data_IF_828472111888
#
_entry.id   IF_828472111888
#
_cell.length_a   1.000
_cell.length_b   1.000
_cell.length_c   1.000
_cell.angle_alpha   90.00
_cell.angle_beta   90.00
_cell.angle_gamma   90.00
#
_symmetry.space_group_name_H-M   'P 1'
#
loop_
_entity.id
_entity.type
_entity.pdbx_description
1 polymer ?
#
# COMPACT_ATOMS: atom_id res chain seq x y z
N UNK A 1 21.26 2.44 8.38
CA UNK A 1 21.45 1.69 6.46
C UNK A 1 21.34 -0.06 6.49
N UNK A 2 20.13 -0.23 6.76
CA UNK A 2 19.85 -1.68 6.71
C UNK A 2 18.74 -1.97 5.81
N UNK A 3 17.74 -1.81 4.96
CA UNK A 3 17.41 -1.91 3.59
C UNK A 3 18.07 -1.77 2.22
N UNK A 4 19.04 -1.17 2.04
CA UNK A 4 19.52 -1.66 1.07
C UNK A 4 21.00 -2.67 1.38
N UNK A 5 21.24 -3.18 1.99
CA UNK A 5 22.08 -4.38 2.32
C UNK A 5 20.58 -5.58 2.60
N UNK A 6 19.46 -5.82 2.65
CA UNK A 6 18.49 -6.45 2.56
C UNK A 6 18.37 -7.02 0.97
N UNK A 7 18.08 -5.87 -0.10
CA UNK A 7 18.01 -5.90 -1.08
C UNK A 7 19.30 -6.76 -1.80
N UNK A 8 20.27 -5.94 -1.53
CA UNK A 8 21.42 -6.31 -2.09
C UNK A 8 21.86 -8.19 -2.15
N UNK A 9 21.45 -8.65 -0.64
CA UNK A 9 21.85 -10.05 -0.87
C UNK A 9 20.87 -11.04 -1.10
N UNK A 10 20.41 -11.11 -2.38
CA UNK A 10 19.87 -11.94 -3.10
C UNK A 10 20.65 -12.03 -4.10
N UNK A 11 21.15 -13.40 -3.63
CA UNK A 11 21.80 -14.29 -5.41
C UNK A 11 21.59 -14.08 -6.79
N UNK A 12 21.61 -13.81 -7.31
CA UNK A 12 21.72 -13.47 -8.68
C UNK A 12 22.01 -15.13 -9.48
N UNK A 13 21.32 -15.98 -9.32
CA UNK A 13 21.58 -17.22 -10.34
C UNK A 13 20.39 -17.62 -11.17
N UNK A 14 20.68 -17.00 -12.28
CA UNK A 14 19.78 -17.49 -13.61
C UNK A 14 20.95 -18.84 -13.77
N UNK A 15 20.52 -20.25 -13.93
CA UNK A 15 20.61 -20.85 -14.79
C UNK A 15 20.72 -22.52 -14.44
N UNK A 16 19.18 -22.84 -15.16
CA UNK A 16 19.36 -24.23 -15.74
C UNK A 16 19.62 -25.88 -14.44
N UNK A 17 18.25 -26.13 -15.18
CA UNK A 17 18.02 -27.57 -15.04
C UNK A 17 17.71 -28.73 -13.60
N UNK A 18 16.60 -29.08 -13.81
CA UNK A 18 16.00 -29.97 -13.33
C UNK A 18 17.00 -30.89 -12.16
N UNK A 19 15.64 -31.50 -11.42
CA UNK A 19 15.89 -32.81 -11.13
C UNK A 19 14.50 -32.43 -9.66
N UNK A 20 13.16 -32.54 -10.20
CA UNK A 20 12.41 -33.95 -9.83
C UNK A 20 12.43 -34.87 -8.13
N UNK A 21 11.89 -34.11 -7.51
CA UNK A 21 11.21 -35.46 -6.06
C UNK A 21 11.53 -34.74 -5.19
N UNK A 22 10.39 -33.88 -4.38
CA UNK A 22 9.83 -34.12 -3.21
C UNK A 22 8.51 -33.43 -2.77
N UNK A 23 7.52 -34.59 -3.66
CA UNK A 23 5.92 -34.80 -3.65
C UNK A 23 5.70 -33.35 -2.20
N UNK A 24 4.51 -32.99 -2.61
CA UNK A 24 3.40 -32.55 -1.83
C UNK A 24 2.90 -31.57 -2.06
N UNK A 25 1.57 -32.05 -2.96
CA UNK A 25 0.77 -30.75 -3.66
C UNK A 25 1.10 -29.20 -3.02
N UNK A 26 1.44 -28.54 -3.93
CA UNK A 26 2.02 -27.52 -3.65
C UNK A 26 1.08 -26.81 -4.49
N UNK A 27 -0.33 -26.70 -3.72
CA UNK A 27 -1.09 -25.11 -4.08
C UNK A 27 -0.46 -24.12 -4.75
N UNK A 28 -1.18 -23.33 -6.31
CA UNK A 28 -0.72 -22.48 -6.23
C UNK A 28 -0.28 -21.20 -5.91
N UNK A 29 1.19 -21.13 -5.62
CA UNK A 29 1.59 -19.65 -4.73
C UNK A 29 0.70 -18.50 -5.35
N UNK A 30 0.11 -17.84 -4.30
CA UNK A 30 -1.00 -17.42 -4.42
C UNK A 30 -0.34 -16.00 -5.12
N UNK A 31 -0.73 -15.39 -6.08
CA UNK A 31 -0.63 -14.52 -7.27
C UNK A 31 -0.05 -13.46 -6.57
N UNK A 32 1.14 -12.73 -7.69
CA UNK A 32 2.18 -11.71 -7.06
C UNK A 32 1.04 -10.37 -6.49
N UNK A 33 1.45 -10.20 -5.49
CA UNK A 33 0.68 -8.86 -5.18
C UNK A 33 1.79 -7.68 -5.75
N UNK A 34 0.85 -7.72 -6.23
CA UNK A 34 1.12 -6.21 -7.20
C UNK A 34 0.69 -4.71 -6.21
N UNK A 35 0.94 -3.39 -6.69
CA UNK A 35 0.65 -2.41 -6.28
C UNK A 35 -1.09 -1.98 -6.80
N UNK A 36 -0.95 -2.70 -7.98
CA UNK A 36 -2.82 -2.63 -8.53
C UNK A 36 -3.65 -3.56 -7.47
N UNK A 37 -3.52 -4.69 -7.37
CA UNK A 37 -3.90 -5.62 -6.92
C UNK A 37 -3.93 -4.90 -5.14
N UNK A 38 -3.19 -4.31 -4.63
CA UNK A 38 -3.21 -3.84 -2.86
C UNK A 38 -4.38 -2.42 -3.27
N UNK A 39 -3.99 -1.96 -4.56
CA UNK A 39 -4.43 -0.28 -4.54
C UNK A 39 -6.25 -1.36 -4.90
N UNK A 40 -6.58 -2.14 -4.95
CA UNK A 40 -7.59 -2.43 -5.53
C UNK A 40 -8.38 -3.22 -4.26
N UNK A 41 -7.69 -4.08 -3.10
CA UNK A 41 -7.92 -4.34 -2.43
C UNK A 41 -8.79 -3.11 -1.29
N UNK A 42 -7.60 -2.32 -1.63
CA UNK A 42 -7.93 -1.06 -0.07
C UNK A 42 -9.01 -0.13 -0.65
N UNK A 43 -9.12 0.21 -1.77
CA UNK A 43 -10.48 0.81 -2.41
C UNK A 43 -11.96 -0.38 -2.18
N UNK A 44 -11.68 -1.52 -2.42
CA UNK A 44 -13.24 -2.19 -2.28
C UNK A 44 -13.18 -2.76 -0.56
N UNK A 45 -12.34 -2.13 0.41
CA UNK A 45 -12.50 -2.62 1.81
C UNK A 45 -13.25 -1.09 2.02
N UNK A 46 -12.37 0.03 1.74
CA UNK A 46 -13.45 1.23 1.69
C UNK A 46 -14.90 1.33 1.35
N UNK A 47 -14.86 0.54 0.09
CA UNK A 47 -16.82 0.43 -0.49
C UNK A 47 -17.49 -0.35 0.57
N UNK A 48 -16.35 -1.93 0.94
CA UNK A 48 -17.13 -2.91 1.75
C UNK A 48 -18.11 -1.97 3.00
N UNK A 49 -17.13 -1.29 3.37
CA UNK A 49 -17.88 -0.34 5.34
C UNK A 49 -18.28 0.51 4.25
N UNK A 50 -19.18 1.06 3.19
CA UNK A 50 -19.93 1.78 3.00
C UNK A 50 -18.94 3.36 2.78
N UNK A 51 -18.16 3.16 2.49
CA UNK A 51 -17.85 4.78 2.21
C UNK A 51 -18.10 4.72 0.86
N UNK A 52 -17.14 6.29 0.94
CA UNK A 52 -17.78 6.91 -0.54
C UNK A 52 -16.46 7.10 -1.59
N UNK A 53 -16.95 7.59 -2.70
CA UNK A 53 -15.72 7.57 -3.47
C UNK A 53 -14.49 9.01 -2.74
N UNK A 54 -15.81 9.85 -2.67
CA UNK A 54 -14.58 11.03 -1.25
C UNK A 54 -13.88 10.39 -0.25
N UNK A 55 -14.60 9.60 0.23
CA UNK A 55 -13.37 8.63 1.69
C UNK A 55 -12.61 8.19 1.00
N UNK A 56 -12.78 7.38 -0.56
CA UNK A 56 -11.34 6.88 -1.16
C UNK A 56 -10.45 8.01 -1.50
N UNK A 57 -10.87 9.22 -2.07
CA UNK A 57 -9.88 10.22 -2.45
C UNK A 57 -9.56 10.81 -1.66
N UNK A 58 -9.68 11.17 -0.27
CA UNK A 58 -9.28 11.63 1.35
C UNK A 58 -8.28 10.62 1.60
N UNK A 59 -8.67 9.03 1.79
CA UNK A 59 -8.03 8.71 2.42
C UNK A 59 -6.33 8.21 1.68
N UNK A 60 -6.95 8.77 0.53
CA UNK A 60 -5.59 8.26 -0.39
C UNK A 60 -4.62 9.40 0.17
N UNK A 61 -5.51 10.68 0.06
CA UNK A 61 -4.20 12.27 -0.11
C UNK A 61 -3.98 12.09 1.60
N UNK A 62 -4.77 11.63 2.28
CA UNK A 62 -4.14 11.96 3.91
C UNK A 62 -3.17 10.76 4.02
N UNK A 63 -3.16 9.68 3.70
CA UNK A 63 -2.14 8.19 3.84
C UNK A 63 -1.55 8.74 3.14
N UNK A 64 -0.89 9.59 2.00
CA UNK A 64 0.23 9.94 0.82
C UNK A 64 1.06 11.47 2.07
N UNK A 65 -0.24 11.89 2.82
CA UNK A 65 0.44 13.28 3.51
C UNK A 65 1.15 12.90 4.89
N UNK A 66 0.67 11.91 5.25
CA UNK A 66 1.48 11.38 6.07
C UNK A 66 2.62 10.58 5.93
N UNK A 67 2.63 9.59 5.13
CA UNK A 67 3.44 8.45 4.69
C UNK A 67 5.12 9.35 4.08
N UNK A 68 4.69 10.21 3.18
CA UNK A 68 5.72 11.12 2.31
C UNK A 68 5.98 12.33 3.04
N UNK A 69 4.87 12.81 3.99
CA UNK A 69 4.91 14.76 4.00
C UNK A 69 4.73 15.48 3.35
N UNK A 70 4.07 14.86 2.25
CA UNK A 70 3.39 16.07 1.00
C UNK A 70 2.13 15.74 0.44
N UNK A 71 1.62 16.54 -0.77
CA UNK A 71 0.47 16.03 -0.85
C UNK A 71 0.88 15.46 -1.81
N UNK A 72 -0.62 14.51 -2.83
CA UNK A 72 -0.30 13.68 -3.35
C UNK A 72 0.36 13.83 -4.66
N UNK A 73 -0.52 15.51 -5.18
CA UNK A 73 0.63 16.13 -6.33
C UNK A 73 1.58 16.22 -6.33
N UNK A 74 2.40 17.10 -4.66
CA UNK A 74 3.67 17.10 -5.03
C UNK A 74 4.36 16.22 -4.96
N UNK A 75 4.27 14.86 -4.67
CA UNK A 75 4.92 13.34 -4.75
C UNK A 75 5.26 13.47 -6.17
N UNK A 76 4.05 13.37 -6.75
CA UNK A 76 4.65 13.02 -8.55
C UNK A 76 5.37 13.93 -9.09
N UNK A 77 4.98 15.70 -8.38
CA UNK A 77 5.99 16.37 -9.14
C UNK A 77 7.68 16.00 -8.72
N UNK A 78 7.75 16.19 -7.42
CA UNK A 78 8.80 15.67 -7.26
C UNK A 78 9.64 14.89 -7.96
N UNK A 79 8.75 13.82 -7.95
CA UNK A 79 9.77 12.38 -8.60
C UNK A 79 9.43 12.33 -9.64
N UNK A 80 8.74 13.22 -10.72
CA UNK A 80 8.77 13.22 -11.99
C UNK A 80 8.24 12.18 -12.80
N UNK A 81 6.95 11.77 -11.70
CA UNK A 81 5.70 10.84 -11.61
C UNK A 81 4.57 11.33 -12.43
N UNK A 82 4.43 10.60 -13.49
CA UNK A 82 2.80 10.73 -14.17
C UNK A 82 1.54 10.39 -13.06
N UNK A 83 0.89 11.58 -12.89
CA UNK A 83 -0.42 12.14 -12.33
C UNK A 83 -1.38 10.86 -12.38
N UNK A 84 -1.12 10.15 -11.35
CA UNK A 84 -2.28 9.20 -11.23
C UNK A 84 -1.76 7.99 -11.38
N UNK A 85 -0.79 7.58 -12.31
CA UNK A 85 0.21 6.18 -12.18
C UNK A 85 1.24 5.96 -11.09
N UNK A 86 0.53 5.17 -10.69
CA UNK A 86 1.78 4.88 -9.30
C UNK A 86 2.39 4.52 -9.92
N UNK A 87 2.96 3.62 -10.84
CA UNK A 87 4.08 2.72 -11.58
C UNK A 87 5.01 3.46 -12.02
N UNK A 88 4.38 4.62 -12.12
CA UNK A 88 5.70 5.62 -12.76
C UNK A 88 6.55 6.65 -11.08
N UNK A 89 5.48 6.10 -10.33
CA UNK A 89 6.99 6.51 -9.11
C UNK A 89 7.78 5.93 -8.85
N UNK A 90 9.33 6.53 -8.08
CA UNK A 90 10.02 5.15 -7.19
C UNK A 90 9.65 4.44 -7.03
N UNK A 91 10.42 3.36 -7.15
CA UNK A 91 10.33 1.75 -6.65
C UNK A 91 9.75 1.87 -4.85
N UNK A 92 11.02 2.73 -4.45
CA UNK A 92 10.86 3.03 -2.50
C UNK A 92 8.76 3.66 -2.87
N UNK A 93 8.53 4.79 -3.14
CA UNK A 93 6.94 5.12 -3.14
C UNK A 93 6.16 3.99 -3.35
N UNK A 94 6.12 3.13 -4.33
CA UNK A 94 5.22 2.10 -4.73
C UNK A 94 5.04 1.10 -3.26
N UNK A 95 6.53 0.91 -3.12
CA UNK A 95 6.23 0.19 -2.15
C UNK A 95 6.19 0.59 -0.24
N UNK A 96 6.20 1.78 -0.06
CA UNK A 96 5.59 2.66 0.86
C UNK A 96 3.83 2.66 0.50
N UNK A 97 3.66 2.93 -0.34
CA UNK A 97 1.85 2.51 -1.07
C UNK A 97 1.56 1.26 -0.70
N UNK A 98 2.52 0.25 -1.17
CA UNK A 98 1.60 -0.85 -1.02
C UNK A 98 1.82 -1.48 0.59
N UNK A 99 2.20 -1.19 1.24
CA UNK A 99 2.57 -1.65 2.57
C UNK A 99 1.22 -0.59 3.69
N UNK A 100 1.45 0.80 3.44
CA UNK A 100 0.20 1.47 3.73
C UNK A 100 -0.93 1.14 3.34
N UNK A 101 -1.33 0.65 2.41
CA UNK A 101 -2.99 0.52 1.76
C UNK A 101 -2.75 -1.00 2.12
N UNK A 102 -2.08 -1.86 2.60
CA UNK A 102 -1.80 -3.17 3.24
C UNK A 102 -2.59 -3.07 4.66
N UNK A 103 -2.01 -2.25 5.65
CA UNK A 103 -1.84 -1.92 6.99
C UNK A 103 -3.09 -1.38 7.07
N UNK A 104 -3.66 -0.51 6.48
CA UNK A 104 -4.80 0.41 6.15
C UNK A 104 -5.97 -0.66 5.92
N UNK A 105 -5.95 -1.32 4.82
CA UNK A 105 -7.01 -2.58 4.47
C UNK A 105 -7.06 -3.11 5.84
N UNK A 106 -6.36 -3.88 6.19
CA UNK A 106 -6.34 -4.97 7.76
C UNK A 106 -7.41 -4.10 8.91
N UNK A 107 -6.75 -2.75 9.22
CA UNK A 107 -7.37 -2.00 10.19
C UNK A 107 -9.01 -1.74 9.55
N UNK A 108 -9.18 -1.48 8.58
CA UNK A 108 -10.68 -1.16 8.05
C UNK A 108 -10.92 -2.35 8.15
N UNK A 109 -10.95 -3.39 7.83
CA UNK A 109 -11.38 -4.52 7.94
C UNK A 109 -12.41 -4.72 9.31
N UNK A 110 -11.22 -4.68 10.28
CA UNK A 110 -11.71 -4.61 11.73
C UNK A 110 -12.74 -3.68 12.11
N UNK A 111 -12.66 -2.22 11.52
CA UNK A 111 -13.36 -0.94 11.67
C UNK A 111 -15.05 -0.89 11.69
N UNK A 112 -15.56 -0.78 12.86
CA UNK A 112 -16.73 -0.52 12.51
C UNK A 112 -17.24 0.40 12.61
N UNK A 113 -18.33 1.01 11.27
CA UNK A 113 -18.67 2.11 10.63
C UNK A 113 -19.86 2.40 11.30
N UNK A 114 -20.11 3.46 12.08
CA UNK A 114 -21.52 3.98 12.18
C UNK A 114 -22.07 5.31 12.18
N UNK A 115 -23.33 6.05 12.33
CA UNK A 115 -23.76 7.16 11.81
C UNK A 115 -24.15 7.26 10.26
N UNK A 116 -24.58 9.03 9.91
CA UNK A 116 -24.87 9.15 8.92
C UNK A 116 -23.50 8.90 8.27
N UNK A 117 -23.38 9.38 6.78
CA UNK A 117 -22.63 9.12 5.23
C UNK A 117 -21.45 10.10 5.97
N UNK A 118 -21.71 11.31 6.35
CA UNK A 118 -20.63 11.89 6.64
C UNK A 118 -19.46 11.50 7.69
N UNK A 119 -20.35 10.99 8.73
CA UNK A 119 -19.36 10.12 9.58
C UNK A 119 -18.97 8.72 9.35
N UNK A 120 -19.08 8.25 8.55
CA UNK A 120 -18.64 7.08 8.39
C UNK A 120 -17.00 7.38 6.99
N UNK A 121 -17.56 8.27 6.63
CA UNK A 121 -16.68 8.52 5.73
C UNK A 121 -15.39 9.08 6.73
N UNK A 122 -15.60 9.92 7.91
CA UNK A 122 -14.88 10.41 8.55
C UNK A 122 -13.89 9.48 9.17
N UNK A 123 -14.22 8.84 9.66
CA UNK A 123 -14.31 7.48 10.62
C UNK A 123 -13.24 6.42 9.52
N UNK A 124 -13.82 6.34 8.52
CA UNK A 124 -12.59 5.59 7.21
C UNK A 124 -11.43 6.56 7.60
N UNK A 125 -11.92 7.69 6.69
CA UNK A 125 -10.22 8.22 6.74
C UNK A 125 -9.35 8.57 8.03
N UNK A 126 -9.47 8.66 8.82
CA UNK A 126 -9.40 8.65 10.70
C UNK A 126 -8.65 7.09 10.37
N UNK A 127 -9.37 6.24 10.55
CA UNK A 127 -8.49 5.14 10.70
C UNK A 127 -7.67 4.72 9.66
N UNK A 128 -7.60 5.10 7.83
CA UNK A 128 -6.15 5.18 7.19
C UNK A 128 -5.22 6.17 7.81
N UNK A 129 -5.41 7.10 8.31
CA UNK A 129 -4.24 8.17 8.49
C UNK A 129 -3.79 7.54 10.14
N UNK A 130 -4.57 7.08 10.96
CA UNK A 130 -3.90 6.57 11.69
C UNK A 130 -3.24 4.99 11.39
N UNK A 131 -3.08 4.12 10.50
CA UNK A 131 -2.62 3.22 9.79
C UNK A 131 -1.27 3.99 9.37
N UNK A 132 -1.06 5.31 8.17
CA UNK A 132 -0.11 5.52 8.11
C UNK A 132 0.77 6.38 8.79
N UNK A 133 -0.15 6.85 9.99
CA UNK A 133 1.36 7.34 10.75
C UNK A 133 2.17 6.12 11.23
N UNK A 134 1.27 4.81 11.74
CA UNK A 134 2.34 3.56 12.15
C UNK A 134 3.39 3.38 10.86
N UNK A 135 2.61 3.49 9.55
CA UNK A 135 3.99 2.88 8.66
C UNK A 135 4.53 3.89 8.46
N UNK A 136 4.75 5.35 8.65
CA UNK A 136 5.59 6.18 8.44
C UNK A 136 6.72 5.64 9.98
N UNK A 137 6.82 5.42 11.16
CA UNK A 137 7.33 4.64 11.99
C UNK A 137 8.75 3.93 11.37
N UNK A 138 7.69 2.63 10.52
CA UNK A 138 8.77 2.01 10.12
C UNK A 138 9.09 2.04 8.42
N UNK A 139 8.82 3.00 8.00
CA UNK A 139 9.37 3.38 6.88
C UNK A 139 9.48 4.87 6.71
N UNK A 140 10.62 5.77 7.73
CA UNK A 140 11.06 6.75 7.58
C UNK A 140 11.30 7.39 6.41
N UNK A 141 10.30 7.89 5.33
CA UNK A 141 10.78 8.67 4.31
C UNK A 141 11.18 10.22 4.61
N UNK A 142 12.45 9.74 4.22
CA UNK A 142 13.94 11.11 3.85
C UNK A 142 13.82 11.55 2.91
N UNK A 143 13.58 12.74 2.48
CA UNK A 143 13.75 13.35 1.13
C UNK A 143 15.36 13.87 1.31
#
# INVERSE_FOLDING_TARGET
MGFLNWLAGQPEENSQESQLDLLGDSKPVRGRVDGATVRKDFTKTIKDKNGSDQAIARSTNKMTEEIFGCKTNELYEKTNGKKGDRTSLPQDAQSAYIVGETAATHKLKDLKTSGNQQQRDSQIVDTVQDSAKEVKGIFPWNW
#
